data_IF_220473832438
#
_entry.id   IF_220473832438
#
_cell.length_a   1.000
_cell.length_b   1.000
_cell.length_c   1.000
_cell.angle_alpha   90.00
_cell.angle_beta   90.00
_cell.angle_gamma   90.00
#
_symmetry.space_group_name_H-M   'P 1'
#
loop_
_entity.id
_entity.type
_entity.pdbx_description
1 polymer ?
#
# COMPACT_ATOMS: atom_id res chain seq x y z
N UNK A 1 2.13 9.47 6.02
CA UNK A 1 2.43 8.65 4.63
C UNK A 1 4.38 8.40 4.38
N UNK A 2 3.95 7.69 3.78
CA UNK A 2 5.79 6.99 2.77
C UNK A 2 5.45 6.58 1.74
N UNK A 3 6.49 6.59 0.70
CA UNK A 3 6.33 6.35 -1.05
C UNK A 3 7.95 6.63 -1.26
N UNK A 4 7.67 5.23 -2.05
CA UNK A 4 8.96 5.05 -2.86
C UNK A 4 9.79 6.11 -3.66
N UNK A 5 10.27 5.99 -4.41
CA UNK A 5 11.13 6.68 -5.41
C UNK A 5 9.91 7.05 -6.64
N UNK A 6 9.96 8.58 -7.16
CA UNK A 6 8.71 8.78 -8.25
C UNK A 6 9.36 8.07 -9.60
N UNK A 7 8.57 7.92 -10.81
CA UNK A 7 9.51 8.43 -12.31
C UNK A 7 7.75 8.63 -12.73
N UNK A 8 8.30 10.07 -13.51
CA UNK A 8 6.81 10.19 -14.39
C UNK A 8 6.09 9.26 -15.64
N UNK A 9 5.06 9.54 -15.73
CA UNK A 9 3.79 8.86 -15.85
C UNK A 9 4.50 8.45 -17.68
N UNK A 10 4.75 9.76 -18.31
CA UNK A 10 5.44 9.25 -19.57
C UNK A 10 6.55 8.75 -19.77
N UNK A 11 7.78 9.01 -18.95
CA UNK A 11 8.81 8.04 -18.99
C UNK A 11 8.55 6.65 -18.61
N UNK A 12 7.32 6.24 -17.66
CA UNK A 12 6.85 4.88 -17.77
C UNK A 12 6.48 4.55 -19.03
N UNK A 13 5.62 5.19 -19.64
CA UNK A 13 4.97 4.78 -21.05
C UNK A 13 6.34 4.59 -21.89
N UNK A 14 6.75 5.63 -22.38
CA UNK A 14 7.96 5.41 -23.01
C UNK A 14 9.01 4.11 -23.22
N UNK A 15 9.35 4.33 -21.91
CA UNK A 15 10.22 3.16 -21.60
C UNK A 15 10.06 2.34 -21.54
N UNK A 16 8.86 1.26 -20.76
CA UNK A 16 8.35 0.04 -20.69
C UNK A 16 6.66 0.02 -21.62
N UNK A 17 6.11 0.24 -20.91
CA UNK A 17 4.40 0.13 -21.08
C UNK A 17 4.18 -0.01 -22.79
N UNK A 18 4.52 1.18 -23.47
CA UNK A 18 4.42 1.31 -24.87
C UNK A 18 4.92 0.14 -25.56
N UNK A 19 5.87 -0.37 -25.28
CA UNK A 19 6.63 -2.00 -25.76
C UNK A 19 5.52 -3.23 -25.59
N UNK A 20 4.74 -3.18 -24.78
CA UNK A 20 3.78 -3.90 -24.32
C UNK A 20 2.52 -4.33 -24.57
N UNK A 21 2.06 -3.42 -25.44
CA UNK A 21 1.00 -3.64 -25.90
C UNK A 21 1.45 -2.96 -27.34
N UNK A 22 0.11 -3.40 -28.65
CA UNK A 22 0.73 -3.62 -29.78
C UNK A 22 -0.70 -3.59 -30.42
N UNK A 23 -1.06 -2.80 -31.87
CA UNK A 23 -2.00 -3.06 -32.70
C UNK A 23 -3.04 -1.70 -32.19
N UNK A 24 -4.13 -1.88 -31.92
CA UNK A 24 -5.49 -1.08 -31.59
C UNK A 24 -4.88 -0.65 -29.79
N UNK A 25 -4.92 -1.92 -29.08
CA UNK A 25 -4.75 -1.88 -27.83
C UNK A 25 -3.60 -0.96 -27.36
N UNK A 26 -2.69 -0.35 -28.26
CA UNK A 26 -1.48 0.64 -27.92
C UNK A 26 -2.32 1.89 -28.05
N UNK A 27 -3.02 2.42 -28.96
CA UNK A 27 -3.36 3.78 -29.22
C UNK A 27 -4.35 3.70 -27.89
N UNK A 28 -5.55 2.93 -27.93
CA UNK A 28 -6.54 3.04 -26.55
C UNK A 28 -5.33 3.20 -25.39
N UNK A 29 -4.69 1.86 -25.11
CA UNK A 29 -3.76 2.25 -23.60
C UNK A 29 -3.33 3.91 -23.60
N UNK A 30 -2.80 4.18 -24.74
CA UNK A 30 -1.83 5.37 -24.54
C UNK A 30 -3.03 6.31 -24.19
N UNK A 31 -3.76 6.99 -24.68
CA UNK A 31 -5.34 7.70 -24.54
C UNK A 31 -5.37 7.49 -22.69
N UNK A 32 -5.77 6.24 -22.38
CA UNK A 32 -6.16 6.05 -20.88
C UNK A 32 -5.05 6.62 -20.40
N UNK A 33 -3.87 6.52 -20.18
CA UNK A 33 -2.58 7.05 -19.96
C UNK A 33 -2.75 8.56 -19.57
N UNK A 34 -2.70 9.14 -20.73
CA UNK A 34 -2.77 10.36 -21.40
C UNK A 34 -4.11 11.35 -20.23
N UNK A 35 -4.83 10.61 -20.21
CA UNK A 35 -6.25 10.75 -19.47
C UNK A 35 -6.23 10.70 -18.25
N UNK A 36 -5.71 9.77 -17.12
CA UNK A 36 -5.43 9.33 -16.51
C UNK A 36 -5.51 10.46 -14.92
N UNK A 37 -4.92 11.24 -15.99
CA UNK A 37 -4.90 12.59 -14.55
C UNK A 37 -3.50 12.42 -13.55
N UNK A 38 -2.75 11.29 -13.76
CA UNK A 38 -2.15 10.80 -13.37
C UNK A 38 -0.34 11.34 -13.61
N UNK A 39 0.25 12.45 -13.25
CA UNK A 39 1.54 12.89 -13.83
C UNK A 39 2.94 11.83 -13.71
N UNK A 40 3.03 11.60 -12.22
CA UNK A 40 3.87 10.72 -11.68
C UNK A 40 3.55 9.62 -10.64
N UNK A 41 3.97 8.35 -10.94
CA UNK A 41 4.17 7.03 -9.96
C UNK A 41 5.03 6.91 -9.18
N UNK A 42 4.91 5.92 -8.15
CA UNK A 42 5.73 5.67 -6.85
C UNK A 42 6.03 4.57 -7.38
N UNK A 43 7.35 3.69 -7.58
CA UNK A 43 7.47 2.37 -7.29
C UNK A 43 8.94 1.64 -6.70
N UNK A 44 8.63 1.08 -6.04
CA UNK A 44 9.50 0.54 -5.02
C UNK A 44 10.10 -0.48 -5.98
N UNK A 45 9.98 -1.40 -6.82
CA UNK A 45 10.42 -1.67 -7.67
C UNK A 45 9.91 -0.80 -9.29
N UNK A 46 11.16 -0.04 -10.01
CA UNK A 46 10.95 0.70 -11.50
C UNK A 46 10.86 -0.12 -12.53
N UNK A 47 9.67 -0.24 -13.41
CA UNK A 47 9.44 -1.25 -14.25
C UNK A 47 10.76 -0.38 -15.69
N UNK A 48 11.38 1.12 -14.88
CA UNK A 48 12.43 1.31 -16.29
C UNK A 48 13.33 0.36 -15.60
N UNK A 49 13.90 0.36 -14.75
CA UNK A 49 15.46 -0.68 -14.22
C UNK A 49 15.21 -2.09 -13.96
N UNK A 50 13.72 -2.42 -13.51
CA UNK A 50 13.93 -3.91 -13.29
C UNK A 50 12.42 -4.24 -14.19
N UNK A 51 12.50 -5.34 -14.75
CA UNK A 51 10.99 -5.59 -15.70
C UNK A 51 10.56 -7.11 -14.71
N UNK A 52 9.48 -6.90 -14.19
CA UNK A 52 8.84 -8.08 -13.36
C UNK A 52 7.95 -8.76 -13.82
N UNK A 53 7.47 -8.35 -15.16
CA UNK A 53 6.33 -9.00 -16.05
C UNK A 53 6.53 -11.25 -15.90
N UNK A 54 7.86 -11.36 -15.61
CA UNK A 54 8.07 -12.53 -15.96
C UNK A 54 8.09 -13.22 -14.72
N UNK A 55 8.16 -12.12 -13.54
CA UNK A 55 8.56 -13.15 -11.87
C UNK A 55 7.26 -13.72 -11.28
N UNK A 56 8.13 -14.87 -10.91
CA UNK A 56 6.90 -16.05 -9.81
C UNK A 56 6.68 -14.96 -8.56
N UNK A 57 5.16 -15.72 -8.07
CA UNK A 57 4.73 -15.21 -7.17
C UNK A 57 5.64 -14.98 -5.92
N UNK A 58 6.50 -16.66 -5.69
CA UNK A 58 7.58 -16.25 -4.91
C UNK A 58 8.48 -15.67 -4.81
N UNK A 59 9.08 -15.10 -5.42
CA UNK A 59 10.01 -13.70 -6.44
C UNK A 59 9.16 -12.54 -5.71
N UNK A 60 8.31 -12.26 -6.10
CA UNK A 60 7.42 -11.02 -5.77
C UNK A 60 7.20 -10.70 -4.41
N UNK A 61 7.02 -12.54 -3.66
CA UNK A 61 6.56 -11.99 -2.36
C UNK A 61 7.73 -12.16 -1.75
N UNK A 62 8.99 -12.81 -1.86
CA UNK A 62 10.18 -12.25 -1.60
C UNK A 62 10.23 -10.52 -1.69
N UNK A 63 10.76 -10.14 -2.72
CA UNK A 63 10.44 -8.67 -2.75
C UNK A 63 9.59 -7.39 -1.89
N UNK A 64 7.88 -8.07 -1.90
CA UNK A 64 7.43 -7.46 -1.12
C UNK A 64 8.03 -7.10 0.78
N UNK A 65 8.53 -8.27 1.10
CA UNK A 65 8.92 -7.85 2.28
C UNK A 65 10.32 -6.90 2.38
N UNK A 66 11.11 -7.04 1.45
CA UNK A 66 12.51 -6.35 1.66
C UNK A 66 11.72 -4.93 1.67
N UNK A 67 10.62 -4.46 0.43
CA UNK A 67 10.36 -3.16 0.16
C UNK A 67 9.22 -2.73 0.83
N UNK A 68 8.15 -3.28 1.60
CA UNK A 68 6.83 -2.76 2.49
C UNK A 68 7.49 -2.51 3.89
N UNK A 69 8.09 -3.45 4.26
CA UNK A 69 8.60 -3.46 5.60
C UNK A 69 9.38 -1.76 5.75
N UNK A 70 10.56 -1.41 5.37
CA UNK A 70 11.19 0.32 5.56
C UNK A 70 9.81 0.90 5.48
N UNK A 71 9.41 0.84 4.21
CA UNK A 71 8.10 1.65 3.51
C UNK A 71 6.90 1.38 4.59
N UNK A 72 6.42 0.68 5.76
CA UNK A 72 5.42 1.00 6.12
C UNK A 72 6.44 1.13 7.86
N UNK A 73 7.27 0.93 8.21
CA UNK A 73 7.78 1.39 9.22
C UNK A 73 7.71 3.17 8.93
N UNK A 74 8.96 3.98 8.06
CA UNK A 74 8.59 5.04 8.11
C UNK A 74 6.86 5.73 8.05
N UNK A 75 5.87 4.72 7.54
CA UNK A 75 4.75 5.56 7.58
C UNK A 75 4.18 5.86 9.07
N UNK A 76 4.55 4.54 9.32
CA UNK A 76 4.14 4.15 11.16
C UNK A 76 4.59 4.83 11.64
N UNK A 77 6.39 5.52 11.97
CA UNK A 77 6.92 6.60 12.64
C UNK A 77 6.42 7.76 12.14
N UNK A 78 6.51 8.08 11.32
CA UNK A 78 5.97 9.58 11.20
C UNK A 78 4.44 9.90 11.33
N UNK A 79 3.22 8.55 11.83
CA UNK A 79 2.12 9.11 12.14
C UNK A 79 2.01 8.94 13.78
N UNK A 80 3.11 7.92 14.45
CA UNK A 80 3.44 7.62 16.19
C UNK A 80 4.06 9.20 16.38
N UNK A 81 5.05 10.06 15.58
CA UNK A 81 5.72 11.52 15.76
C UNK A 81 4.36 12.44 15.89
N UNK A 82 3.85 12.19 14.89
CA UNK A 82 2.58 13.12 14.53
C UNK A 82 1.49 13.57 15.84
N UNK A 83 1.24 12.32 16.01
CA UNK A 83 0.04 11.87 17.47
C UNK A 83 1.13 12.19 18.98
N UNK A 84 2.35 11.87 19.20
CA UNK A 84 2.79 12.72 20.08
C UNK A 84 2.96 11.12 20.82
N UNK A 85 2.98 10.15 20.26
CA UNK A 85 2.92 8.75 21.03
C UNK A 85 4.20 7.80 20.44
N UNK A 86 4.51 6.89 21.54
CA UNK A 86 5.72 5.92 21.38
C UNK A 86 4.61 4.54 20.48
N UNK A 87 5.77 3.85 20.15
CA UNK A 87 4.98 2.17 19.93
C UNK A 87 4.46 1.80 20.59
N UNK A 88 5.16 1.30 21.62
CA UNK A 88 4.66 0.65 22.99
C UNK A 88 3.40 1.32 23.57
N UNK A 89 2.95 2.22 23.72
CA UNK A 89 1.21 2.75 23.95
C UNK A 89 0.29 2.52 23.56
N UNK A 90 0.76 1.58 22.05
CA UNK A 90 -0.42 0.93 21.26
C UNK A 90 -1.06 0.00 22.05
N UNK A 91 -2.61 -0.40 21.75
CA UNK A 91 -3.14 -0.93 22.24
C UNK A 91 -3.33 -1.89 20.80
N UNK A 92 -3.45 -1.55 20.00
CA UNK A 92 -3.79 -2.27 18.80
C UNK A 92 -3.39 -1.89 17.80
N UNK A 93 -2.17 -2.81 16.79
CA UNK A 93 -1.86 -2.49 15.68
C UNK A 93 -2.35 -3.45 14.25
N UNK A 94 -3.12 -2.82 13.44
CA UNK A 94 -3.85 -3.33 11.97
C UNK A 94 -3.26 -2.65 10.46
N UNK A 95 -3.08 -3.71 10.18
CA UNK A 95 -2.22 -3.93 8.64
C UNK A 95 -3.07 -3.80 7.63
N UNK A 96 -3.45 -3.10 6.76
CA UNK A 96 -4.18 -3.25 5.58
C UNK A 96 -3.04 -3.91 4.59
N UNK A 97 -3.05 -5.20 3.81
CA UNK A 97 -2.35 -5.44 2.46
C UNK A 97 -3.07 -6.05 1.42
N UNK A 98 -3.23 -6.08 0.15
CA UNK A 98 -3.25 -6.97 -1.06
C UNK A 98 -2.35 -7.20 -1.94
N UNK A 99 -1.42 -6.45 -2.02
CA UNK A 99 -0.48 -6.86 -3.13
C UNK A 99 0.89 -7.91 -2.40
N UNK A 100 0.96 -8.11 -0.99
CA UNK A 100 2.22 -8.77 -0.96
C UNK A 100 1.85 -10.11 0.31
N UNK A 101 1.91 -10.73 0.42
CA UNK A 101 2.11 -12.12 2.00
C UNK A 101 3.12 -12.58 2.12
N UNK A 102 3.47 -12.40 3.62
CA UNK A 102 4.31 -13.55 4.13
C UNK A 102 4.26 -14.03 5.35
N UNK A 103 5.03 -15.44 5.75
CA UNK A 103 4.72 -15.77 7.24
C UNK A 103 6.17 -15.81 7.46
N UNK A 104 6.54 -14.97 8.87
CA UNK A 104 5.59 -14.19 9.70
C UNK A 104 5.69 -12.99 8.43
N UNK A 105 3.90 -12.25 9.42
CA UNK A 105 2.81 -11.16 8.15
C UNK A 105 3.91 -9.76 8.69
N UNK A 106 3.85 -8.81 7.47
CA UNK A 106 4.25 -7.72 7.76
C UNK A 106 3.85 -6.78 9.15
N UNK A 107 2.47 -7.18 10.04
CA UNK A 107 2.18 -6.54 10.87
C UNK A 107 3.24 -7.17 11.88
N UNK A 108 3.82 -8.82 12.15
CA UNK A 108 4.65 -9.02 12.99
C UNK A 108 5.54 -8.47 13.12
N UNK A 109 6.14 -8.26 11.41
CA UNK A 109 7.68 -7.91 11.24
C UNK A 109 7.97 -6.21 11.99
N UNK A 110 6.87 -5.52 11.53
CA UNK A 110 6.71 -4.23 11.71
C UNK A 110 6.65 -4.09 13.45
N UNK A 111 5.61 -4.51 14.00
CA UNK A 111 5.76 -4.78 15.91
C UNK A 111 6.88 -4.94 16.46
N UNK A 112 8.18 -5.87 15.79
CA UNK A 112 8.79 -6.14 16.31
C UNK A 112 9.88 -4.71 16.38
N UNK A 113 10.00 -4.39 14.85
CA UNK A 113 10.93 -3.11 14.51
C UNK A 113 10.57 -1.23 14.94
N UNK A 114 9.33 -1.79 15.37
CA UNK A 114 8.89 -0.18 16.29
C UNK A 114 9.28 -0.78 17.39
N UNK A 115 9.55 -1.58 18.31
CA UNK A 115 9.49 -1.85 19.58
C UNK A 115 7.74 -1.81 19.99
N UNK A 116 7.06 -2.17 19.61
CA UNK A 116 5.55 -2.88 19.71
C UNK A 116 5.31 -3.20 21.29
N UNK A 117 4.61 -2.94 22.41
CA UNK A 117 4.51 -3.85 23.59
C UNK A 117 4.25 -5.32 23.21
N UNK A 118 4.78 -6.32 23.67
CA UNK A 118 4.94 -7.90 23.25
C UNK A 118 3.60 -7.59 23.93
N UNK A 119 2.04 -7.07 24.32
CA UNK A 119 0.61 -7.30 24.47
C UNK A 119 0.15 -6.51 23.24
N UNK A 120 0.39 -5.62 22.77
CA UNK A 120 -0.04 -5.09 21.59
C UNK A 120 -1.10 -6.14 20.69
N UNK A 121 -2.15 -5.88 20.56
CA UNK A 121 -3.07 -6.75 19.62
C UNK A 121 -2.64 -6.59 18.05
N UNK A 122 -2.71 -7.29 17.30
CA UNK A 122 -2.76 -7.14 16.06
C UNK A 122 -3.76 -7.64 14.84
N UNK A 123 -4.22 -7.29 14.14
CA UNK A 123 -5.33 -7.52 12.52
C UNK A 123 -4.63 -7.35 11.53
N UNK A 124 -4.67 -8.35 11.04
CA UNK A 124 -3.84 -8.20 9.65
C UNK A 124 -5.17 -7.95 8.41
N UNK A 125 -5.55 -7.22 7.77
CA UNK A 125 -6.51 -7.79 6.56
C UNK A 125 -5.84 -7.63 5.40
N UNK A 126 -6.30 -8.80 4.40
CA UNK A 126 -5.92 -9.22 3.52
C UNK A 126 -7.01 -9.00 2.51
N UNK A 127 -6.23 -9.53 1.28
CA UNK A 127 -7.05 -9.89 0.13
C UNK A 127 -9.04 -9.27 -0.28
N UNK A 128 -9.18 -7.79 0.19
CA UNK A 128 -9.97 -7.25 0.20
C UNK A 128 -9.87 -5.74 -0.52
N UNK A 129 -8.71 -5.83 -1.21
CA UNK A 129 -8.62 -4.59 -2.06
C UNK A 129 -8.30 -3.16 -1.58
N UNK A 130 -8.54 -2.09 -2.55
CA UNK A 130 -8.31 -0.27 -1.70
C UNK A 130 -9.28 -0.12 -0.26
N UNK A 131 -10.52 -1.39 -0.55
CA UNK A 131 -11.48 -1.03 -0.02
C UNK A 131 -11.24 -1.58 1.81
N UNK A 132 -10.27 -2.35 1.90
CA UNK A 132 -9.51 -3.02 3.10
C UNK A 132 -9.51 -1.73 4.39
N UNK A 133 -9.37 -0.84 3.67
CA UNK A 133 -8.94 0.62 5.12
C UNK A 133 -9.77 1.32 5.88
N UNK A 134 -11.57 0.80 4.94
CA UNK A 134 -12.37 1.15 5.63
C UNK A 134 -12.74 0.34 6.72
N UNK A 135 -12.78 -1.29 6.65
CA UNK A 135 -13.11 -2.07 7.70
C UNK A 135 -12.31 -1.72 8.78
N UNK A 136 -10.48 -1.67 7.79
CA UNK A 136 -9.81 -1.65 9.09
C UNK A 136 -10.25 -0.21 9.81
N UNK A 137 -10.12 0.58 9.64
CA UNK A 137 -10.21 2.04 10.26
C UNK A 137 -11.41 1.38 11.22
N UNK A 138 -12.80 0.82 10.71
CA UNK A 138 -13.61 0.30 11.98
C UNK A 138 -13.34 -0.54 12.89
N UNK A 139 -12.79 -1.36 12.78
CA UNK A 139 -12.17 -2.28 13.94
C UNK A 139 -11.23 -1.30 14.70
N UNK A 140 -10.29 -0.34 14.39
CA UNK A 140 -9.34 0.75 14.80
C UNK A 140 -10.38 1.45 15.56
N UNK A 141 -11.34 2.01 15.31
CA UNK A 141 -12.05 2.89 16.16
C UNK A 141 -12.99 1.92 16.99
N UNK A 142 -13.52 0.99 16.49
CA UNK A 142 -14.16 -0.10 17.69
C UNK A 142 -13.65 -0.30 18.91
N UNK A 143 -11.90 -0.75 18.70
CA UNK A 143 -11.07 -1.19 19.25
C UNK A 143 -11.00 -0.03 20.36
N UNK A 144 -9.94 1.41 20.09
CA UNK A 144 -10.38 3.04 20.61
C UNK A 144 -10.79 2.75 21.40
N UNK A 145 -12.42 2.81 21.20
CA UNK A 145 -13.72 2.97 22.12
C UNK A 145 -13.87 1.97 23.06
N UNK A 146 -13.68 0.60 23.03
CA UNK A 146 -14.01 -0.63 24.00
C UNK A 146 -12.61 -0.56 24.48
N UNK A 147 -11.43 -0.16 24.53
CA UNK A 147 -10.65 -0.35 25.03
C UNK A 147 -9.85 0.69 26.11
N UNK A 148 -10.38 1.82 25.46
CA UNK A 148 -9.87 3.35 25.57
C UNK A 148 -8.01 3.72 25.85
N UNK A 149 -7.57 2.76 24.31
CA UNK A 149 -6.70 2.39 24.19
C UNK A 149 -5.68 2.73 22.83
N UNK A 150 -4.58 3.22 22.54
CA UNK A 150 -4.24 4.02 20.93
C UNK A 150 -4.30 2.39 20.52
N UNK A 151 -4.98 3.00 18.87
CA UNK A 151 -4.80 1.96 17.52
C UNK A 151 -3.79 2.52 16.73
N UNK A 152 -3.16 1.97 15.95
CA UNK A 152 -2.43 2.45 14.47
C UNK A 152 -2.95 1.47 13.42
N UNK A 153 -3.46 2.22 12.65
CA UNK A 153 -3.50 1.22 11.04
C UNK A 153 -2.53 1.82 10.39
N UNK A 154 -2.33 0.96 9.79
CA UNK A 154 -1.20 0.96 8.62
C UNK A 154 -1.67 0.44 7.06
N UNK A 155 -1.91 1.41 5.79
CA UNK A 155 -2.09 0.80 4.71
C UNK A 155 -0.97 0.44 3.91
N UNK A 156 -0.33 -0.27 3.26
CA UNK A 156 0.96 -0.37 2.29
C UNK A 156 0.62 -1.49 1.19
N UNK A 157 1.01 -0.98 -0.15
CA UNK A 157 0.57 -1.28 -1.32
C UNK A 157 1.40 -1.02 -2.19
N UNK A 158 2.23 -2.21 -3.21
CA UNK A 158 3.60 -2.70 -3.43
C UNK A 158 2.74 -3.09 -5.13
N UNK A 159 2.25 -2.10 -5.70
CA UNK A 159 1.18 -2.51 -6.97
C UNK A 159 2.45 -2.48 -7.94
N UNK A 160 3.54 -1.94 -8.02
CA UNK A 160 4.71 -2.21 -9.01
C UNK A 160 5.33 -3.62 -9.32
N UNK A 161 4.81 -4.18 -8.19
CA UNK A 161 5.68 -5.99 -8.03
C UNK A 161 4.34 -6.79 -8.79
N UNK A 162 3.24 -6.04 -9.40
CA UNK A 162 2.17 -6.87 -9.76
C UNK A 162 2.20 -6.76 -11.60
N UNK A 163 2.91 -5.61 -11.73
CA UNK A 163 2.99 -5.37 -13.60
C UNK A 163 3.28 -6.45 -14.55
N UNK A 164 1.75 -6.85 -15.47
CA UNK A 164 2.03 -8.30 -16.02
C UNK A 164 1.50 -7.94 -17.18
N UNK A 165 1.92 -6.70 -18.15
CA UNK A 165 1.40 -6.23 -19.17
C UNK A 165 1.42 -7.77 -20.19
N UNK A 166 -0.14 -8.05 -20.61
CA UNK A 166 -0.31 -9.24 -21.88
C UNK A 166 -0.86 -9.06 -23.10
N UNK A 167 0.27 -7.97 -23.44
CA UNK A 167 0.21 -7.41 -24.75
C UNK A 167 -0.97 -7.02 -25.43
N UNK A 168 -1.74 -8.08 -26.63
CA UNK A 168 -3.05 -7.86 -26.90
C UNK A 168 -3.69 -8.74 -26.90
N UNK A 169 -3.73 -9.32 -25.58
CA UNK A 169 -4.79 -9.57 -25.16
C UNK A 169 -4.68 -9.21 -23.02
N UNK A 170 -4.01 -7.56 -23.20
CA UNK A 170 -4.59 -6.68 -22.05
C UNK A 170 -6.24 -6.48 -22.33
N UNK A 171 -7.02 -6.61 -20.90
CA UNK A 171 -8.42 -6.27 -21.01
C UNK A 171 -8.41 -4.99 -20.80
N UNK A 172 -9.14 -4.11 -20.70
CA UNK A 172 -9.55 -2.70 -20.45
C UNK A 172 -9.36 -2.01 -18.97
N UNK A 173 -9.07 -3.11 -18.28
CA UNK A 173 -9.39 -3.17 -16.33
C UNK A 173 -7.43 -2.73 -15.97
N UNK A 174 -6.92 -3.87 -17.14
CA UNK A 174 -5.52 -4.48 -16.99
C UNK A 174 -4.66 -2.73 -17.10
N UNK A 175 -5.32 -2.51 -18.64
CA UNK A 175 -4.74 -1.11 -18.92
C UNK A 175 -5.10 -0.31 -17.70
N UNK A 176 -6.17 0.19 -17.26
CA UNK A 176 -6.60 1.23 -16.55
C UNK A 176 -5.50 1.32 -14.95
N UNK A 177 -5.78 0.03 -14.32
CA UNK A 177 -4.42 -0.50 -13.55
C UNK A 177 -3.28 -0.16 -13.72
N UNK A 178 -2.66 -0.72 -14.75
CA UNK A 178 -1.65 -0.04 -15.57
C UNK A 178 -1.46 1.29 -15.73
N UNK A 179 -2.12 2.10 -15.43
CA UNK A 179 -2.48 3.72 -15.56
C UNK A 179 -2.28 4.53 -14.08
N UNK A 180 -2.82 3.79 -13.70
CA UNK A 180 -3.57 4.65 -12.09
C UNK A 180 -2.52 4.27 -10.64
N UNK A 181 -2.13 2.77 -11.01
CA UNK A 181 -1.55 2.18 -9.65
C UNK A 181 -0.14 2.91 -9.28
N UNK A 182 -0.37 2.98 -8.02
CA UNK A 182 1.29 3.57 -7.08
C UNK A 182 1.72 2.98 -5.94
N UNK A 183 2.89 2.94 -5.94
CA UNK A 183 3.00 2.49 -4.33
C UNK A 183 3.10 3.02 -3.46
N UNK A 184 2.32 3.05 -2.31
CA UNK A 184 2.60 4.03 -1.50
C UNK A 184 2.68 2.86 0.04
N UNK A 185 2.83 3.79 1.39
CA UNK A 185 2.28 3.37 2.68
C UNK A 185 1.59 4.70 3.33
N UNK A 186 0.65 4.46 4.13
CA UNK A 186 -0.52 5.72 4.81
C UNK A 186 -0.48 4.64 5.67
N UNK A 187 -0.33 5.58 6.95
CA UNK A 187 -0.59 5.25 8.68
C UNK A 187 -1.50 5.91 8.90
N UNK A 188 -2.37 6.18 9.94
CA UNK A 188 -2.93 6.50 10.97
C UNK A 188 -3.69 6.07 12.24
N UNK A 189 -3.15 7.06 13.13
CA UNK A 189 -3.63 6.93 14.37
C UNK A 189 -4.43 7.02 15.53
N UNK A 190 -5.40 6.47 15.83
CA UNK A 190 -6.92 6.55 16.66
C UNK A 190 -6.53 6.73 18.25
N UNK A 191 -6.48 7.57 18.95
CA UNK A 191 -7.00 8.21 20.45
C UNK A 191 -8.30 8.25 20.73
N UNK A 192 -8.02 7.81 22.12
CA UNK A 192 -9.52 8.09 22.73
C UNK A 192 -10.06 9.49 22.35
N UNK A 193 -9.15 10.03 22.70
CA UNK A 193 -9.40 11.38 23.02
C UNK A 193 -8.26 12.03 22.63
N UNK A 194 -8.42 13.64 22.04
CA UNK A 194 -7.14 15.00 21.41
C UNK A 194 -7.68 15.14 20.59
N UNK A 195 -6.37 16.21 20.15
CA UNK A 195 -6.45 17.13 18.61
C UNK A 195 -6.67 16.03 16.94
N UNK A 196 -7.32 16.85 16.67
CA UNK A 196 -7.64 15.92 15.48
C UNK A 196 -9.27 15.65 14.78
N UNK A 197 -9.40 14.50 13.62
CA UNK A 197 -10.40 14.34 13.09
C UNK A 197 -11.58 13.16 13.83
N UNK A 198 -12.80 13.70 13.97
CA UNK A 198 -13.35 12.54 15.09
C UNK A 198 -14.19 11.82 13.84
N UNK A 199 -13.54 10.50 14.39
CA UNK A 199 -14.36 8.95 13.76
C UNK A 199 -15.46 8.79 14.50
N UNK A 200 -17.15 9.53 13.84
CA UNK A 200 -17.92 9.12 14.13
C UNK A 200 -18.50 8.18 13.60
N UNK A 201 -18.87 7.54 12.51
CA UNK A 201 -19.27 6.13 11.86
C UNK A 201 -18.14 5.75 10.65
N UNK A 202 -18.25 4.59 10.80
CA UNK A 202 -17.54 4.10 9.61
C UNK A 202 -18.69 2.88 8.90
N UNK A 203 -18.92 3.37 7.65
CA UNK A 203 -19.81 2.19 7.08
C UNK A 203 -19.26 1.47 6.08
N UNK A 204 -19.23 0.37 5.98
CA UNK A 204 -18.54 -0.16 4.87
C UNK A 204 -19.13 -1.64 4.57
#
# INVERSE_FOLDING_TARGET
TASPPSAVQDDLWHGYFARHYAGDRRALARRIFENSGVRTRQAAVSPLLEDVSDWSTERRMQRYQVEAVPLGKEAAERALTAAGLTADQLGLFAVCSCTGYATPGLDILLARDLGMAPTVQRLFVGHMGCYAALPGLGAAADFVVARGRPALLLCAELTSLHLQPTGVRADLQQIVSHALFSDAAAAVVLTPAGPGYAVREVAA
#
